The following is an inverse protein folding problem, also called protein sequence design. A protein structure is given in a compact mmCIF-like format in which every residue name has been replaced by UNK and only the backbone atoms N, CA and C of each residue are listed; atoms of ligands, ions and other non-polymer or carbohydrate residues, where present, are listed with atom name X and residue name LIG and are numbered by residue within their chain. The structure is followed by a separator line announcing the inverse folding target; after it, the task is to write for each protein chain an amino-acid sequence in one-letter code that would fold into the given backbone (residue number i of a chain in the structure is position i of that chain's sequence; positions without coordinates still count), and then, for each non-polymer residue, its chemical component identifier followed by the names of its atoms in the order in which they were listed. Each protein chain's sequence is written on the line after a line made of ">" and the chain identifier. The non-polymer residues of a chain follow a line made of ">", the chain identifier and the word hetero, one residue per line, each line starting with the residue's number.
data_IF_298617538678
#
_entry.id   IF_298617538678
#
_cell.length_a   1.000
_cell.length_b   1.000
_cell.length_c   1.000
_cell.angle_alpha   90.00
_cell.angle_beta   90.00
_cell.angle_gamma   90.00
#
_symmetry.space_group_name_H-M   'P 1'
#
loop_
_entity.id
_entity.type
_entity.pdbx_description
1 polymer ?
#
# COMPACT_ATOMS: atom_id res chain seq x y z
N UNK A 1 -22.11 -37.11 2.99
CA UNK A 1 -20.91 -36.95 2.66
C UNK A 1 -20.00 -36.37 2.51
N UNK A 2 -18.57 -36.91 3.30
CA UNK A 2 -17.48 -36.27 3.03
C UNK A 2 -16.36 -36.54 2.35
N UNK A 3 -16.60 -36.03 0.88
CA UNK A 3 -15.27 -36.32 0.08
C UNK A 3 -14.41 -36.91 0.81
N UNK A 4 -13.52 -38.13 -0.14
CA UNK A 4 -12.02 -38.36 0.44
C UNK A 4 -11.33 -37.51 -0.19
N UNK A 5 -10.02 -37.19 0.55
CA UNK A 5 -8.80 -36.33 0.39
C UNK A 5 -8.66 -36.89 -0.90
N UNK A 6 -8.36 -36.40 -1.68
CA UNK A 6 -7.39 -36.95 -3.00
C UNK A 6 -6.02 -37.35 -2.43
N UNK A 7 -5.47 -38.08 -3.14
CA UNK A 7 -4.02 -39.02 -2.76
C UNK A 7 -3.27 -37.52 -3.31
N UNK A 8 -2.56 -37.20 -1.86
CA UNK A 8 -1.92 -36.35 -1.98
C UNK A 8 -0.32 -36.77 -2.94
N UNK A 9 -0.64 -36.03 -4.11
CA UNK A 9 0.56 -36.18 -4.75
C UNK A 9 1.80 -35.78 -4.01
N UNK A 10 2.98 -36.26 -3.86
CA UNK A 10 4.43 -36.09 -3.54
C UNK A 10 5.03 -34.72 -3.12
N UNK A 11 3.97 -33.91 -2.84
CA UNK A 11 4.56 -32.15 -2.89
C UNK A 11 6.21 -32.33 -1.86
N UNK A 12 6.80 -31.81 -2.70
CA UNK A 12 8.49 -31.72 -2.25
C UNK A 12 8.24 -30.27 -0.90
N UNK A 13 7.45 -29.47 -1.08
CA UNK A 13 7.42 -28.04 -0.74
C UNK A 13 5.88 -27.86 0.13
N UNK A 14 4.70 -28.61 -0.51
CA UNK A 14 3.25 -28.22 0.52
C UNK A 14 3.03 -28.65 1.49
N UNK A 15 2.79 -28.09 2.24
CA UNK A 15 2.59 -28.87 3.53
C UNK A 15 4.06 -28.67 4.47
N UNK A 16 4.96 -28.03 3.86
CA UNK A 16 6.43 -28.17 4.47
C UNK A 16 6.52 -26.66 5.17
N UNK A 17 7.63 -25.82 5.91
CA UNK A 17 7.67 -24.56 6.39
C UNK A 17 9.08 -24.29 5.90
N UNK A 18 8.83 -24.12 4.54
CA UNK A 18 10.32 -23.57 3.82
C UNK A 18 10.60 -22.01 4.26
N UNK A 19 12.11 -21.36 4.21
CA UNK A 19 12.35 -20.33 4.28
C UNK A 19 11.68 -19.05 3.85
N UNK A 20 11.17 -17.93 3.91
CA UNK A 20 10.30 -16.99 3.24
C UNK A 20 11.37 -16.65 2.89
N UNK A 21 11.82 -16.00 1.48
CA UNK A 21 12.68 -15.34 0.73
C UNK A 21 12.69 -13.71 1.43
N UNK A 22 11.34 -13.07 1.31
CA UNK A 22 11.59 -11.43 1.74
C UNK A 22 11.33 -11.63 3.50
N UNK A 23 11.45 -12.54 3.77
CA UNK A 23 11.20 -12.59 5.66
C UNK A 23 12.03 -11.87 6.32
N UNK A 24 13.43 -12.09 6.06
CA UNK A 24 14.55 -11.28 6.36
C UNK A 24 14.36 -10.15 6.21
N UNK A 25 14.19 -9.29 4.58
CA UNK A 25 14.12 -7.77 4.40
C UNK A 25 13.16 -6.84 5.29
N UNK A 26 12.06 -8.17 5.32
CA UNK A 26 10.64 -7.29 6.16
C UNK A 26 10.91 -6.91 7.85
N UNK A 27 11.90 -8.42 8.03
CA UNK A 27 12.01 -8.27 9.72
C UNK A 27 13.01 -7.32 10.30
N UNK A 28 14.08 -7.02 9.38
CA UNK A 28 15.10 -6.24 9.32
C UNK A 28 15.43 -4.87 8.69
N UNK A 29 13.74 -4.59 8.17
CA UNK A 29 13.57 -3.10 7.93
C UNK A 29 13.98 -2.63 7.10
N UNK A 30 15.12 -3.72 5.79
CA UNK A 30 15.39 -3.83 4.31
C UNK A 30 14.24 -3.59 3.55
N UNK A 31 13.64 -3.89 3.80
CA UNK A 31 12.30 -3.75 2.83
C UNK A 31 11.73 -2.53 2.31
N UNK A 32 12.05 -2.59 0.94
CA UNK A 32 11.70 -1.24 1.25
C UNK A 32 9.61 -1.20 -0.19
N UNK A 33 9.05 -0.47 0.63
CA UNK A 33 7.20 0.02 0.05
C UNK A 33 7.51 1.10 0.09
N UNK A 34 6.27 1.73 -0.91
CA UNK A 34 6.09 2.59 -1.51
C UNK A 34 6.03 3.87 -1.22
N UNK A 35 5.65 4.12 0.31
CA UNK A 35 6.58 5.11 1.30
C UNK A 35 7.44 5.51 1.38
N UNK A 36 8.46 4.01 1.12
CA UNK A 36 10.23 4.63 1.20
C UNK A 36 11.06 5.36 0.39
N UNK A 37 10.09 5.18 -0.47
CA UNK A 37 10.96 6.20 -2.13
C UNK A 37 11.04 7.63 -1.66
N UNK A 38 12.42 8.23 -2.02
CA UNK A 38 12.02 9.93 -2.15
C UNK A 38 13.36 10.08 -3.48
N UNK A 39 12.57 10.56 -4.54
CA UNK A 39 13.14 10.88 -5.46
C UNK A 39 13.31 12.11 -5.76
N UNK A 40 14.31 12.56 -6.29
CA UNK A 40 14.22 13.94 -6.89
C UNK A 40 13.39 14.39 -7.92
N UNK A 41 12.96 15.82 -7.36
CA UNK A 41 12.18 16.74 -7.37
C UNK A 41 10.33 16.23 -7.09
N UNK A 42 10.37 14.66 -6.39
CA UNK A 42 9.15 14.53 -5.99
C UNK A 42 8.25 15.35 -5.28
N UNK A 43 6.98 15.77 -5.75
CA UNK A 43 6.09 16.92 -4.82
C UNK A 43 5.20 15.64 -3.81
N UNK A 44 4.50 16.46 -2.98
CA UNK A 44 4.34 15.65 -1.34
C UNK A 44 2.69 16.10 -1.63
N UNK A 45 1.78 15.35 -1.69
CA UNK A 45 0.80 15.65 -1.94
C UNK A 45 0.07 14.88 -0.58
N UNK A 46 -1.17 16.22 -0.34
CA UNK A 46 -2.13 16.06 0.52
C UNK A 46 -3.49 16.46 0.25
N UNK A 47 -4.18 14.99 1.06
CA UNK A 47 -5.66 14.92 0.25
C UNK A 47 -6.85 16.00 1.07
N UNK A 48 -7.23 16.84 0.78
CA UNK A 48 -8.53 16.99 1.54
C UNK A 48 -9.22 16.21 0.75
N UNK A 49 -10.17 15.92 2.08
CA UNK A 49 -11.68 14.92 1.95
C UNK A 49 -12.85 15.63 2.49
N UNK A 50 -13.07 14.87 1.74
CA UNK A 50 -15.26 15.50 1.93
C UNK A 50 -15.48 15.11 3.29
N UNK A 51 -15.90 16.13 4.31
CA UNK A 51 -16.32 15.74 5.12
C UNK A 51 -18.08 15.37 5.32
N UNK A 52 -18.82 15.37 4.26
CA UNK A 52 -19.71 14.82 4.16
C UNK A 52 -19.68 13.16 3.39
N UNK A 53 -20.52 12.42 3.88
CA UNK A 53 -21.15 10.68 2.95
C UNK A 53 -21.32 10.76 1.84
N UNK A 54 -22.15 11.99 1.43
CA UNK A 54 -22.64 12.20 0.00
C UNK A 54 -22.70 13.69 0.06
N UNK A 55 -22.21 14.29 -1.15
CA UNK A 55 -22.77 15.51 -1.08
C UNK A 55 -22.20 16.02 -2.69
N UNK A 56 -22.71 16.99 -3.37
CA UNK A 56 -22.53 17.51 -4.93
C UNK A 56 -21.17 18.82 -4.72
N UNK A 57 -20.37 18.67 -5.16
CA UNK A 57 -19.46 19.77 -5.31
C UNK A 57 -19.77 20.57 -6.09
N UNK A 58 -20.15 21.97 -5.28
CA UNK A 58 -20.43 22.88 -6.24
C UNK A 58 -19.58 24.14 -6.67
N UNK A 59 -18.39 24.09 -6.01
CA UNK A 59 -17.18 25.04 -5.86
C UNK A 59 -16.08 24.24 -4.93
N UNK A 60 -14.54 24.63 -6.05
CA UNK A 60 -13.75 23.91 -5.04
C UNK A 60 -12.59 25.64 -5.32
N UNK A 61 -12.78 26.12 -4.25
CA UNK A 61 -11.55 27.47 -3.44
C UNK A 61 -10.06 27.20 -3.12
N UNK A 62 -9.22 27.33 -4.08
CA UNK A 62 -7.90 26.85 -3.80
C UNK A 62 -6.91 28.38 -3.50
N UNK A 63 -7.33 29.52 -3.79
CA UNK A 63 -6.74 30.85 -3.61
C UNK A 63 -5.71 30.63 -2.49
N UNK A 64 -6.22 30.35 -1.22
CA UNK A 64 -4.99 30.25 0.05
C UNK A 64 -4.33 29.79 -0.08
N UNK A 65 -4.47 28.24 -0.50
CA UNK A 65 -3.42 27.11 -0.71
C UNK A 65 -2.63 27.67 -1.38
N UNK A 66 -3.05 28.78 -2.84
CA UNK A 66 -1.70 28.77 -3.99
C UNK A 66 -1.15 29.77 -3.20
N UNK A 67 -1.23 30.38 -1.95
CA UNK A 67 -0.23 31.45 -1.11
C UNK A 67 0.44 30.96 0.11
N UNK A 68 0.48 29.49 -0.11
CA UNK A 68 1.08 28.82 1.06
C UNK A 68 2.74 28.65 0.45
N UNK A 69 4.05 28.90 1.41
CA UNK A 69 4.91 28.74 0.64
C UNK A 69 5.22 26.91 0.46
N UNK A 70 5.65 26.65 -0.60
CA UNK A 70 6.20 25.35 -1.05
C UNK A 70 5.10 24.70 -1.39
N UNK A 71 3.58 25.31 -1.84
CA UNK A 71 2.70 25.13 -2.92
C UNK A 71 3.13 24.92 -4.11
N UNK A 72 2.69 23.85 -4.86
CA UNK A 72 3.15 23.79 -6.19
C UNK A 72 1.86 23.17 -7.21
#
# INVERSE_FOLDING_TARGET
>A
MRSPPSPASEFNVIGTRPVRPDGIDKVTGRARFGADYSLPGQLIGKVLRSPHPHARIKKIDISEALKLEGVK
#
